data_IF_052026186561
#
_entry.id   IF_052026186561
#
_cell.length_a   1.000
_cell.length_b   1.000
_cell.length_c   1.000
_cell.angle_alpha   90.00
_cell.angle_beta   90.00
_cell.angle_gamma   90.00
#
_symmetry.space_group_name_H-M   'P 1'
#
loop_
_entity.id
_entity.type
_entity.pdbx_description
1 polymer ?
#
# COMPACT_ATOMS: atom_id res chain seq x y z
N UNK A 1 -9.87 29.81 31.72
CA UNK A 1 -10.50 28.90 30.86
C UNK A 1 -9.66 28.02 30.75
N UNK A 2 -9.83 26.80 31.04
CA UNK A 2 -9.01 25.84 31.22
C UNK A 2 -8.79 24.86 29.92
N UNK A 3 -7.48 25.16 28.82
CA UNK A 3 -7.42 24.13 27.99
C UNK A 3 -8.04 22.84 28.10
N UNK A 4 -8.64 22.19 27.25
CA UNK A 4 -8.66 20.65 27.25
C UNK A 4 -7.65 20.47 25.91
N UNK A 5 -6.54 20.00 26.38
CA UNK A 5 -5.33 19.42 25.58
C UNK A 5 -5.88 17.72 25.25
N UNK A 6 -7.00 17.77 24.77
CA UNK A 6 -7.35 16.17 24.10
C UNK A 6 -6.28 15.85 23.21
N UNK A 7 -5.23 15.05 23.60
CA UNK A 7 -4.30 13.90 22.96
C UNK A 7 -4.84 13.65 21.92
N UNK A 8 -4.65 13.67 20.63
CA UNK A 8 -5.05 12.98 19.29
C UNK A 8 -3.75 12.34 19.19
N UNK A 9 -2.72 12.69 19.45
CA UNK A 9 -1.17 12.45 18.83
C UNK A 9 -1.09 10.46 18.97
N UNK A 10 -2.05 9.61 19.88
CA UNK A 10 -1.59 8.54 19.71
C UNK A 10 -2.26 7.70 18.26
N UNK A 11 -2.94 8.16 17.03
CA UNK A 11 -3.71 7.30 16.40
C UNK A 11 -2.64 6.56 15.28
N UNK A 12 -1.91 7.84 14.85
CA UNK A 12 -1.17 7.40 13.58
C UNK A 12 0.55 6.15 14.21
N UNK A 13 1.00 6.63 15.03
CA UNK A 13 2.47 5.98 15.56
C UNK A 13 1.71 4.78 16.27
N UNK A 14 0.03 4.33 16.76
CA UNK A 14 -0.29 3.49 17.03
C UNK A 14 -0.71 2.38 15.85
N UNK A 15 -0.67 3.14 15.02
CA UNK A 15 -1.33 1.83 13.58
C UNK A 15 0.15 1.10 13.44
N UNK A 16 1.01 1.85 13.63
CA UNK A 16 2.34 0.88 13.44
C UNK A 16 2.79 0.14 14.48
N UNK A 17 2.53 0.31 15.59
CA UNK A 17 2.57 -0.38 16.88
C UNK A 17 1.63 -1.09 17.75
N UNK A 18 0.14 -0.83 17.11
CA UNK A 18 -0.72 -2.00 17.32
C UNK A 18 -1.03 -3.87 16.97
N UNK A 19 -0.16 -3.68 15.89
CA UNK A 19 0.16 -4.91 15.52
C UNK A 19 0.85 -5.91 16.53
N UNK A 20 1.45 -5.52 17.78
CA UNK A 20 2.09 -6.40 18.45
C UNK A 20 1.95 -6.87 19.68
N UNK A 21 0.58 -6.65 20.17
CA UNK A 21 0.13 -7.01 20.97
C UNK A 21 -1.23 -7.91 21.43
N UNK A 22 -0.97 -9.06 20.56
CA UNK A 22 -1.83 -10.24 21.14
C UNK A 22 -1.56 -11.26 19.76
N UNK A 23 -1.16 -12.57 20.16
CA UNK A 23 -1.09 -13.76 19.14
C UNK A 23 0.56 -13.16 18.47
N UNK A 24 1.07 -14.24 18.86
CA UNK A 24 2.96 -14.55 18.05
C UNK A 24 2.74 -15.28 17.09
N UNK A 25 1.53 -14.69 16.06
CA UNK A 25 1.84 -14.90 14.79
C UNK A 25 3.10 -14.74 13.45
N UNK A 26 3.57 -15.60 13.69
CA UNK A 26 5.11 -15.93 12.28
C UNK A 26 4.54 -14.94 11.22
N UNK A 27 5.69 -13.73 10.90
CA UNK A 27 5.21 -13.34 9.59
C UNK A 27 5.49 -13.96 8.56
N UNK A 28 4.56 -14.23 7.78
CA UNK A 28 4.37 -15.43 6.25
C UNK A 28 6.12 -14.86 5.46
N UNK A 29 6.69 -15.95 4.89
CA UNK A 29 7.94 -15.65 4.55
C UNK A 29 7.35 -15.91 3.29
N UNK A 30 8.32 -15.23 1.92
CA UNK A 30 7.48 -15.19 0.93
C UNK A 30 9.22 -16.46 0.22
N UNK A 31 8.53 -17.86 -0.63
CA UNK A 31 9.53 -18.59 -1.23
C UNK A 31 10.08 -17.43 -2.66
N UNK A 32 11.25 -17.27 -2.76
CA UNK A 32 11.82 -16.89 -3.88
C UNK A 32 12.13 -18.14 -4.90
N UNK A 33 12.13 -19.04 -4.43
CA UNK A 33 12.58 -20.06 -5.23
C UNK A 33 11.50 -20.69 -6.42
N UNK A 34 10.30 -20.45 -6.46
CA UNK A 34 9.32 -20.56 -7.54
C UNK A 34 8.74 -19.37 -7.87
N UNK A 35 9.08 -18.67 -8.29
CA UNK A 35 8.52 -17.23 -9.08
C UNK A 35 7.86 -18.28 -10.41
N UNK A 36 6.13 -17.92 -10.51
CA UNK A 36 5.43 -18.47 -11.75
C UNK A 36 6.10 -18.30 -12.78
N UNK A 37 5.52 -18.22 -13.77
CA UNK A 37 5.88 -18.03 -15.39
C UNK A 37 4.88 -16.84 -15.37
N UNK A 38 5.84 -15.75 -14.82
CA UNK A 38 5.32 -14.37 -14.66
C UNK A 38 4.31 -14.06 -16.45
N UNK A 39 4.87 -14.23 -17.96
CA UNK A 39 4.30 -14.73 -18.86
C UNK A 39 2.70 -15.19 -19.14
N UNK A 40 2.85 -16.00 -18.58
CA UNK A 40 1.08 -16.71 -18.58
C UNK A 40 0.16 -15.97 -17.80
N UNK A 41 0.74 -15.26 -16.49
CA UNK A 41 -0.25 -14.63 -15.55
C UNK A 41 -0.66 -13.26 -16.10
N UNK A 42 -2.07 -12.61 -16.32
CA UNK A 42 -2.52 -11.28 -17.36
C UNK A 42 -3.61 -10.74 -16.33
N UNK A 43 -3.16 -9.81 -15.71
CA UNK A 43 -3.75 -8.44 -14.97
C UNK A 43 -5.58 -9.25 -16.00
N UNK A 44 -5.88 -8.90 -16.87
CA UNK A 44 -7.47 -9.29 -17.48
C UNK A 44 -8.47 -10.59 -16.99
N UNK A 45 -7.43 -11.34 -16.43
CA UNK A 45 -7.78 -12.46 -15.20
C UNK A 45 -8.31 -12.19 -14.59
N UNK A 46 -8.25 -11.23 -13.58
CA UNK A 46 -8.69 -11.01 -12.29
C UNK A 46 -9.58 -9.76 -12.66
N UNK A 47 -10.57 -9.55 -11.50
CA UNK A 47 -11.16 -8.49 -11.64
C UNK A 47 -10.52 -7.01 -11.35
N UNK A 48 -10.94 -6.03 -12.04
CA UNK A 48 -10.25 -4.57 -11.49
C UNK A 48 -10.89 -3.87 -10.51
N UNK A 49 -10.90 -4.29 -9.31
CA UNK A 49 -10.99 -4.23 -8.40
C UNK A 49 -10.04 -4.43 -7.22
N UNK A 50 -9.72 -4.09 -5.93
CA UNK A 50 -8.33 -4.33 -4.91
C UNK A 50 -8.24 -6.02 -4.80
N UNK A 51 -9.62 -6.64 -4.44
CA UNK A 51 -9.59 -7.82 -4.35
C UNK A 51 -8.71 -8.48 -5.88
N UNK A 52 -9.27 -7.96 -7.08
CA UNK A 52 -8.46 -8.71 -7.60
C UNK A 52 -6.86 -8.17 -8.50
N UNK A 53 -6.75 -7.00 -7.73
CA UNK A 53 -5.41 -6.61 -7.69
C UNK A 53 -4.38 -7.71 -6.92
N UNK A 54 -4.93 -7.48 -5.61
CA UNK A 54 -4.49 -8.41 -5.18
C UNK A 54 -3.89 -9.73 -5.04
N UNK A 55 -4.72 -10.96 -5.55
CA UNK A 55 -5.35 -11.81 -6.41
C UNK A 55 -4.10 -12.37 -7.43
N UNK A 56 -4.32 -11.16 -8.17
CA UNK A 56 -2.89 -10.91 -9.56
C UNK A 56 -1.74 -10.53 -8.43
N UNK A 57 -1.36 -9.96 -7.85
CA UNK A 57 0.00 -10.22 -7.00
C UNK A 57 0.20 -11.15 -6.25
N UNK A 58 -0.49 -11.83 -5.73
CA UNK A 58 -0.05 -12.96 -5.00
C UNK A 58 0.09 -14.23 -6.02
N UNK A 59 -0.65 -14.31 -6.98
CA UNK A 59 -0.60 -15.27 -8.31
C UNK A 59 1.20 -15.19 -8.88
N UNK A 60 1.47 -13.68 -8.97
CA UNK A 60 2.99 -13.48 -9.49
C UNK A 60 3.57 -13.50 -8.36
N UNK A 61 3.33 -13.89 -7.28
CA UNK A 61 4.29 -14.19 -5.87
C UNK A 61 5.13 -12.84 -5.58
N UNK A 62 4.35 -12.02 -5.54
CA UNK A 62 5.04 -10.62 -4.87
C UNK A 62 4.21 -10.74 -3.87
N UNK A 63 2.90 -11.31 -3.40
CA UNK A 63 2.38 -11.20 -2.24
C UNK A 63 2.17 -12.78 -1.40
N UNK A 64 3.10 -13.37 -0.20
CA UNK A 64 2.53 -14.49 -0.20
C UNK A 64 0.88 -15.40 0.25
N UNK A 65 0.88 -16.44 -0.35
CA UNK A 65 0.17 -16.75 -0.10
C UNK A 65 -1.10 -16.66 0.74
N UNK A 66 -0.41 -17.35 2.25
CA UNK A 66 -0.87 -16.95 3.34
C UNK A 66 -0.80 -15.60 4.03
N UNK A 67 -0.71 -14.64 3.69
CA UNK A 67 0.00 -13.38 4.45
C UNK A 67 -1.86 -13.07 4.67
N UNK A 68 -2.04 -12.42 5.94
CA UNK A 68 -3.39 -11.85 6.01
C UNK A 68 -3.51 -10.64 5.45
N UNK A 69 -4.62 -9.86 5.04
CA UNK A 69 -5.01 -8.32 4.93
C UNK A 69 -5.71 -8.09 6.14
N UNK A 70 -4.64 -6.83 6.47
CA UNK A 70 -5.00 -6.26 7.74
C UNK A 70 -6.15 -4.93 7.04
N UNK A 71 -7.65 -4.38 7.45
CA UNK A 71 -7.92 -3.55 6.56
C UNK A 71 -7.80 -2.44 7.23
N UNK A 72 -7.44 -1.27 6.08
CA UNK A 72 -7.05 0.18 6.55
C UNK A 72 -8.36 1.23 6.37
N UNK A 73 -7.95 2.37 7.53
CA UNK A 73 -8.90 3.39 7.54
C UNK A 73 -8.91 4.26 6.20
N UNK A 74 -8.83 3.38 5.14
CA UNK A 74 -8.92 3.68 3.73
C UNK A 74 -9.53 5.42 3.69
N UNK A 75 -10.64 5.81 4.21
CA UNK A 75 -11.52 7.06 4.16
C UNK A 75 -11.35 8.09 4.38
N UNK A 76 -9.67 7.92 5.36
CA UNK A 76 -9.12 9.15 5.90
C UNK A 76 -8.16 9.41 4.52
N UNK A 77 -7.53 8.70 3.51
CA UNK A 77 -7.19 9.64 2.33
C UNK A 77 -7.82 9.35 1.15
N UNK A 78 -9.49 9.87 1.24
CA UNK A 78 -10.21 9.46 0.26
C UNK A 78 -10.36 8.69 -0.24
N UNK A 79 -9.68 7.26 -0.19
CA UNK A 79 -9.62 6.31 -0.64
C UNK A 79 -11.00 5.20 -0.16
N UNK A 80 -11.88 4.47 -1.33
CA UNK A 80 -12.75 3.44 -1.19
C UNK A 80 -12.50 2.17 -0.29
N UNK A 81 -11.38 1.60 -0.36
CA UNK A 81 -10.41 0.26 0.49
C UNK A 81 -9.40 0.44 0.26
N UNK A 82 -8.81 -0.54 1.35
CA UNK A 82 -7.62 -0.47 1.40
C UNK A 82 -7.29 -1.69 2.82
N UNK A 83 -6.10 -2.20 2.29
CA UNK A 83 -5.38 -2.94 2.78
C UNK A 83 -3.96 -3.05 2.99
N UNK A 84 -3.03 -3.84 4.34
CA UNK A 84 -2.23 -3.85 4.59
C UNK A 84 -1.54 -5.40 4.82
N UNK A 85 -0.26 -5.59 4.24
CA UNK A 85 0.14 -7.05 4.49
C UNK A 85 1.85 -6.56 4.88
N UNK A 86 1.78 -8.00 5.78
CA UNK A 86 3.33 -7.74 6.62
C UNK A 86 4.25 -9.52 6.25
N UNK A 87 4.78 -9.17 5.78
CA UNK A 87 5.45 -10.36 5.30
C UNK A 87 6.96 -10.60 5.43
N UNK A 88 7.91 -11.51 4.76
CA UNK A 88 9.10 -11.79 5.28
C UNK A 88 9.40 -11.81 3.66
N UNK A 89 10.78 -11.26 3.04
CA UNK A 89 11.42 -11.37 2.08
C UNK A 89 12.99 -11.12 2.48
N UNK A 90 13.73 -12.69 2.25
CA UNK A 90 15.45 -12.45 2.35
C UNK A 90 15.62 -12.23 3.55
N UNK A 91 14.84 -12.16 4.89
CA UNK A 91 15.26 -12.21 6.25
C UNK A 91 14.86 -10.37 6.30
N UNK A 92 14.17 -9.69 5.14
CA UNK A 92 14.00 -8.04 5.57
C UNK A 92 12.71 -8.35 5.78
N UNK A 93 11.50 -7.43 6.73
CA UNK A 93 10.19 -7.45 6.93
C UNK A 93 10.04 -6.15 5.74
N UNK A 94 9.06 -6.56 5.04
CA UNK A 94 8.43 -5.60 3.74
C UNK A 94 6.42 -5.16 3.93
N UNK A 95 6.51 -4.39 4.10
CA UNK A 95 5.10 -3.93 4.26
C UNK A 95 4.63 -3.29 3.11
N UNK A 96 3.54 -3.81 2.90
CA UNK A 96 2.75 -3.61 1.25
C UNK A 96 1.42 -2.96 2.05
N UNK A 97 0.82 -1.70 1.24
CA UNK A 97 -0.33 -1.27 1.45
C UNK A 97 -0.88 -0.71 0.24
N UNK A 98 -2.18 -1.51 -0.03
CA UNK A 98 -2.76 -0.98 -1.34
C UNK A 98 -4.05 -0.66 -1.33
N UNK A 99 -4.60 0.19 -1.64
CA UNK A 99 -5.69 1.05 -1.89
C UNK A 99 -6.34 1.27 -3.10
N UNK A 100 -7.53 1.29 -3.10
CA UNK A 100 -8.43 1.20 -4.63
C UNK A 100 -9.08 2.79 -4.16
N UNK A 101 -9.53 3.72 -5.19
CA UNK A 101 -9.95 4.93 -5.13
C UNK A 101 -11.24 4.73 -6.20
N UNK A 102 -12.31 5.09 -5.83
CA UNK A 102 -13.66 5.22 -6.95
C UNK A 102 -13.31 6.82 -8.02
N UNK A 103 -12.78 5.99 -9.00
CA UNK A 103 -12.06 7.73 -9.77
C UNK A 103 -13.26 7.99 -10.79
N UNK A 104 -14.63 7.44 -10.70
CA UNK A 104 -15.69 8.16 -10.91
C UNK A 104 -16.20 9.47 -10.09
N UNK A 105 -16.17 8.57 -8.98
CA UNK A 105 -16.83 9.29 -7.52
C UNK A 105 -15.66 10.00 -6.55
N UNK A 106 -14.77 10.57 -6.49
CA UNK A 106 -13.94 10.86 -5.79
C UNK A 106 -13.92 11.84 -5.11
N UNK A 107 -13.63 11.74 -4.31
CA UNK A 107 -13.93 12.83 -2.63
C UNK A 107 -12.67 13.95 -3.31
N UNK A 108 -13.02 15.29 -2.88
CA UNK A 108 -11.95 16.11 -2.34
C UNK A 108 -10.53 15.68 -1.65
N UNK A 109 -10.24 14.82 -0.47
CA UNK A 109 -9.41 14.42 -0.32
C UNK A 109 -8.45 13.53 -1.45
N UNK A 110 -9.31 12.26 -1.40
CA UNK A 110 -8.69 11.48 -3.15
C UNK A 110 -8.33 12.43 -3.52
N UNK A 111 -8.74 13.36 -4.80
CA UNK A 111 -7.77 14.03 -5.63
C UNK A 111 -7.10 14.79 -4.56
N UNK A 112 -6.43 15.28 -3.74
CA UNK A 112 -5.61 16.42 -2.98
C UNK A 112 -4.34 15.07 -3.03
N UNK A 113 -4.92 13.82 -2.61
CA UNK A 113 -3.89 13.09 -1.90
C UNK A 113 -3.16 12.65 -3.49
N UNK A 114 -4.04 12.11 -4.89
CA UNK A 114 -3.71 11.55 -6.30
C UNK A 114 -2.54 12.90 -6.77
N UNK A 115 -3.37 14.14 -6.59
CA UNK A 115 -2.47 15.10 -7.18
C UNK A 115 -0.79 15.37 -6.10
N UNK A 116 -0.92 15.19 -4.73
CA UNK A 116 0.47 14.68 -4.45
C UNK A 116 0.98 14.65 -4.83
N UNK A 117 0.59 12.85 -4.83
CA UNK A 117 1.48 11.58 -5.37
C UNK A 117 1.95 12.01 -7.11
N UNK A 118 1.29 12.10 -7.69
CA UNK A 118 1.41 12.41 -9.18
C UNK A 118 2.42 13.95 -9.13
N UNK A 119 2.59 14.73 -8.46
CA UNK A 119 3.38 16.08 -8.40
C UNK A 119 4.86 15.69 -7.81
N UNK A 120 4.82 14.40 -6.54
CA UNK A 120 5.80 14.50 -5.60
C UNK A 120 6.84 13.38 -5.60
N UNK A 121 5.52 12.26 -6.06
CA UNK A 121 5.61 10.88 -5.47
C UNK A 121 5.35 10.35 -4.32
N UNK A 122 4.82 11.41 -3.39
CA UNK A 122 4.70 11.61 -2.36
C UNK A 122 2.94 11.95 -1.20
N UNK A 123 2.66 11.44 -0.42
CA UNK A 123 1.64 12.53 0.29
C UNK A 123 1.74 12.58 1.63
N UNK A 124 0.77 13.46 2.21
CA UNK A 124 0.54 13.71 3.59
C UNK A 124 -0.82 13.30 3.95
N UNK A 125 -1.00 12.32 4.88
CA UNK A 125 -2.23 12.05 5.53
C UNK A 125 -3.35 13.24 5.94
N UNK A 126 -2.98 14.08 6.34
CA UNK A 126 -3.74 15.49 6.47
C UNK A 126 -3.49 16.48 5.61
N UNK A 127 -2.84 16.74 4.74
CA UNK A 127 -2.28 17.67 3.63
C UNK A 127 -0.70 18.26 4.15
N UNK A 128 -0.06 18.88 3.30
CA UNK A 128 1.05 19.13 3.71
C UNK A 128 1.28 20.21 4.56
N UNK A 129 0.46 21.43 4.90
CA UNK A 129 0.22 22.48 5.70
C UNK A 129 0.00 22.42 6.78
N UNK A 130 -0.81 21.08 6.98
CA UNK A 130 -1.19 20.57 8.69
C UNK A 130 -0.35 20.95 9.79
N UNK A 131 -0.21 21.52 10.12
CA UNK A 131 0.84 21.52 11.89
C UNK A 131 0.48 20.72 12.94
N UNK A 132 0.30 19.57 12.40
CA UNK A 132 0.72 18.33 13.55
C UNK A 132 1.55 17.34 14.03
N UNK A 133 2.19 17.21 15.25
CA UNK A 133 3.25 16.42 14.70
C UNK A 133 2.94 14.86 14.16
N UNK A 134 4.29 14.31 13.99
CA UNK A 134 4.05 12.99 12.91
C UNK A 134 3.10 13.32 11.89
N UNK A 135 3.03 14.34 11.37
CA UNK A 135 2.46 14.76 9.97
C UNK A 135 3.58 14.33 8.95
N UNK A 136 4.14 13.06 8.37
CA UNK A 136 5.09 12.77 7.55
C UNK A 136 4.73 12.62 6.27
N UNK A 137 5.32 12.78 5.19
CA UNK A 137 5.11 12.42 3.90
C UNK A 137 5.25 10.97 3.53
N UNK A 138 4.35 10.32 2.78
CA UNK A 138 4.59 9.00 2.59
C UNK A 138 4.77 9.05 1.32
N UNK A 139 5.80 8.44 1.13
CA UNK A 139 6.40 8.04 -0.61
C UNK A 139 5.15 6.64 -0.86
N UNK A 140 4.58 6.92 -2.18
CA UNK A 140 3.60 6.24 -2.69
C UNK A 140 3.92 6.05 -4.12
N UNK A 141 3.17 5.22 -4.65
CA UNK A 141 3.16 4.94 -6.64
C UNK A 141 1.61 4.80 -6.71
N UNK A 142 1.44 5.24 -7.96
CA UNK A 142 0.02 5.08 -8.39
C UNK A 142 -0.01 4.47 -9.83
N UNK A 143 -1.31 3.67 -9.80
CA UNK A 143 -1.81 3.08 -11.26
C UNK A 143 -1.43 4.08 -12.08
N UNK A 144 -1.66 3.60 -13.29
CA UNK A 144 -1.45 4.75 -14.40
C UNK A 144 -2.71 4.64 -14.83
N UNK A 145 -3.58 4.02 -14.68
CA UNK A 145 -4.74 4.69 -14.20
C UNK A 145 -5.84 5.91 -13.69
N UNK A 146 -5.01 5.84 -12.13
CA UNK A 146 -5.26 6.79 -11.31
C UNK A 146 -5.99 5.79 -10.57
N UNK A 147 -6.29 4.58 -10.26
CA UNK A 147 -7.19 3.54 -9.25
C UNK A 147 -6.72 3.09 -8.26
N UNK A 148 -5.36 2.88 -8.17
CA UNK A 148 -4.93 2.00 -6.83
C UNK A 148 -3.21 2.88 -6.70
N UNK A 149 -3.29 3.23 -5.44
CA UNK A 149 -2.09 3.34 -4.52
C UNK A 149 -1.22 2.37 -4.10
N UNK A 150 -0.20 2.33 -3.89
CA UNK A 150 0.66 1.13 -3.53
C UNK A 150 1.49 2.49 -2.52
N UNK A 151 1.64 1.79 -1.15
CA UNK A 151 2.94 2.36 -0.01
C UNK A 151 3.75 0.89 0.13
N UNK A 152 4.44 0.50 -0.42
CA UNK A 152 6.00 -0.01 -0.17
C UNK A 152 7.25 0.29 0.75
N UNK A 153 7.28 -0.33 1.86
CA UNK A 153 8.30 -0.08 2.92
C UNK A 153 8.58 -1.56 3.09
N UNK A 154 10.05 -1.68 2.99
CA UNK A 154 11.08 -2.47 2.89
C UNK A 154 12.24 -2.26 4.03
N UNK A 155 12.82 -2.82 5.00
CA UNK A 155 13.90 -2.53 5.84
C UNK A 155 15.02 -3.14 5.05
N UNK A 156 15.54 -3.52 4.04
CA UNK A 156 16.33 -4.01 3.30
C UNK A 156 16.91 -3.06 2.16
N UNK A 157 18.26 -2.86 1.90
CA UNK A 157 18.64 -1.81 1.03
C UNK A 157 19.07 -2.60 0.37
N UNK A 158 19.52 -4.12 0.02
CA UNK A 158 19.72 -4.97 -0.96
C UNK A 158 19.20 -4.60 -2.30
N UNK A 159 20.36 -5.34 -3.45
CA UNK A 159 20.00 -5.23 -4.51
C UNK A 159 19.05 -5.98 -4.72
N UNK A 160 18.68 -6.89 -4.38
CA UNK A 160 17.89 -8.34 -4.88
C UNK A 160 16.31 -7.75 -4.06
N UNK A 161 15.95 -7.13 -2.89
CA UNK A 161 14.99 -6.54 -2.80
C UNK A 161 14.45 -4.86 -3.02
N UNK A 162 15.48 -3.83 -3.51
CA UNK A 162 15.20 -2.78 -4.27
C UNK A 162 14.65 -3.30 -5.76
N UNK A 163 14.94 -4.22 -6.84
CA UNK A 163 14.49 -4.84 -7.69
C UNK A 163 13.03 -5.15 -7.53
N UNK A 164 12.87 -6.31 -6.53
CA UNK A 164 11.82 -6.44 -6.15
C UNK A 164 10.52 -5.75 -5.98
N UNK A 165 10.98 -4.38 -5.22
CA UNK A 165 10.17 -3.36 -5.01
C UNK A 165 9.44 -2.53 -6.26
N UNK A 166 10.84 -2.34 -6.85
CA UNK A 166 10.74 -1.96 -8.75
C UNK A 166 9.91 -2.76 -9.19
N UNK A 167 9.91 -3.99 -9.42
CA UNK A 167 8.96 -4.83 -10.39
C UNK A 167 7.51 -4.79 -9.89
N UNK A 168 7.49 -4.85 -8.59
CA UNK A 168 6.21 -4.72 -7.75
C UNK A 168 5.15 -3.73 -8.31
N UNK A 169 6.06 -2.22 -8.31
CA UNK A 169 5.42 -1.29 -8.08
C UNK A 169 4.91 -1.13 -9.85
N UNK A 170 6.03 -1.58 -10.76
CA UNK A 170 5.49 -1.85 -12.23
C UNK A 170 4.16 -2.53 -12.23
N UNK A 171 4.45 -3.86 -11.79
CA UNK A 171 2.73 -4.48 -11.90
C UNK A 171 1.80 -4.02 -11.67
N UNK A 172 1.50 -2.97 -10.23
CA UNK A 172 0.69 -2.22 -9.73
C UNK A 172 0.78 -0.91 -10.63
N UNK A 173 1.41 -0.84 -11.06
CA UNK A 173 1.12 0.63 -12.16
C UNK A 173 0.70 -0.03 -13.76
N UNK A 174 1.27 -1.14 -13.70
CA UNK A 174 0.33 -1.57 -15.10
C UNK A 174 -1.00 -2.05 -15.17
N UNK A 175 -1.67 -2.87 -13.61
CA UNK A 175 -2.40 -3.23 -13.24
C UNK A 175 -3.83 -2.29 -14.47
N UNK A 176 -4.93 -3.19 -15.17
CA UNK A 176 -5.87 -2.48 -16.10
C UNK A 176 -5.27 -1.29 -16.47
N UNK A 177 -3.95 -0.97 -16.80
CA UNK A 177 -3.71 -0.04 -17.80
C UNK A 177 -4.43 0.12 -18.77
N UNK A 178 -5.36 1.66 -18.75
CA UNK A 178 -6.24 1.32 -20.42
C UNK A 178 -5.45 1.26 -21.64
N UNK A 179 -6.19 0.39 -22.14
CA UNK A 179 -4.92 0.52 -23.32
C UNK A 179 -5.36 1.84 -24.53
N UNK A 180 -4.63 2.23 -24.86
CA UNK A 180 -4.90 3.88 -25.96
C UNK A 180 -5.14 3.00 -27.22
#
# INVERSE_FOLDING_TARGET
MKKILVGFLGVLSAISLAGCAGSGQSLEKLSTESAPDADTIKASDYANNLEGLEKYLTALNYIPKEAQATEMLSNVIGAKSGHRYNFIVDNATVIVELYEYDTENIGEEGKRVIDEIKTNGEFYVFGKDTKLDGNEAYPADLSDNGKYLLIYTDTSTDISNVQRKADFTEKVKAFYKNEE
#
